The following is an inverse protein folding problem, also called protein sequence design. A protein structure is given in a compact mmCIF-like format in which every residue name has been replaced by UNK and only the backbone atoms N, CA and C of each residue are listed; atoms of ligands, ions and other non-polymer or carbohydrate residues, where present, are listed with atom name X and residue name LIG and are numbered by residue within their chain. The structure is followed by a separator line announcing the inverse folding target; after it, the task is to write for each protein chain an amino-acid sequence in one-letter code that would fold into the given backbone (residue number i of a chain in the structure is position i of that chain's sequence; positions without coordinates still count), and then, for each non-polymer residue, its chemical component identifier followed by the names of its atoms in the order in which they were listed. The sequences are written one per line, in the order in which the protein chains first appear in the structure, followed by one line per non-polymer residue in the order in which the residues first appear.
data_IF_867822120974
#
_entry.id   IF_867822120974
#
_cell.length_a   1.000
_cell.length_b   1.000
_cell.length_c   1.000
_cell.angle_alpha   90.00
_cell.angle_beta   90.00
_cell.angle_gamma   90.00
#
_symmetry.space_group_name_H-M   'P 1'
#
loop_
_entity.id
_entity.type
_entity.pdbx_description
1 polymer ?
#
# COMPACT_ATOMS: atom_id res chain seq x y z
N UNK A 1 4.29 -18.55 -38.98
CA UNK A 1 5.05 -17.81 -37.80
C UNK A 1 3.93 -16.38 -37.77
N UNK A 2 3.05 -16.79 -37.38
CA UNK A 2 1.75 -15.29 -36.97
C UNK A 2 2.79 -14.61 -36.38
N UNK A 3 2.53 -12.88 -36.71
CA UNK A 3 3.86 -12.39 -36.06
C UNK A 3 2.49 -11.29 -34.97
N UNK A 4 1.16 -11.64 -34.88
CA UNK A 4 0.90 -10.80 -33.99
C UNK A 4 0.40 -11.22 -32.59
N UNK A 5 1.49 -12.68 -32.55
CA UNK A 5 1.39 -13.06 -30.77
C UNK A 5 2.55 -12.54 -30.04
N UNK A 6 3.11 -10.73 -30.05
CA UNK A 6 4.21 -10.57 -29.56
C UNK A 6 3.03 -9.12 -29.03
N UNK A 7 1.94 -8.91 -28.93
CA UNK A 7 1.33 -7.46 -28.78
C UNK A 7 0.48 -7.42 -27.51
N UNK A 8 0.94 -8.54 -26.32
CA UNK A 8 0.04 -8.08 -24.96
C UNK A 8 1.20 -8.38 -23.73
N UNK A 9 1.85 -6.86 -23.32
CA UNK A 9 2.33 -6.36 -22.55
C UNK A 9 2.51 -5.15 -22.54
N UNK A 10 1.31 -4.51 -23.01
CA UNK A 10 2.09 -2.71 -22.57
C UNK A 10 1.39 -2.28 -21.26
N UNK A 11 2.34 -1.94 -20.31
CA UNK A 11 1.79 -1.45 -19.32
C UNK A 11 0.41 -0.58 -19.81
N UNK A 12 -0.65 -0.85 -18.90
CA UNK A 12 -1.71 -0.11 -18.55
C UNK A 12 -0.78 1.32 -18.45
N UNK A 13 -1.10 2.31 -19.19
CA UNK A 13 -1.18 3.74 -18.28
C UNK A 13 -2.68 4.18 -17.35
N UNK A 14 -2.44 4.01 -16.32
CA UNK A 14 -3.25 4.26 -15.60
C UNK A 14 -4.30 6.29 -15.95
N UNK A 15 -5.13 5.52 -16.65
CA UNK A 15 -6.22 7.46 -17.10
C UNK A 15 -5.94 8.18 -15.32
N UNK A 16 -5.30 9.16 -15.17
CA UNK A 16 -6.01 9.56 -13.88
C UNK A 16 -6.37 10.59 -14.23
N UNK A 17 -7.97 10.49 -14.32
CA UNK A 17 -8.77 11.38 -13.67
C UNK A 17 -10.92 10.71 -13.92
N UNK A 18 -10.95 10.22 -12.89
CA UNK A 18 -12.14 9.71 -12.68
C UNK A 18 -12.31 9.90 -10.88
N UNK A 19 -13.91 10.43 -10.47
CA UNK A 19 -14.03 10.62 -9.24
C UNK A 19 -14.96 10.09 -9.17
N UNK A 20 -14.21 8.93 -9.42
CA UNK A 20 -15.79 7.31 -8.93
C UNK A 20 -15.67 6.94 -7.27
N UNK A 21 -16.21 6.48 -6.75
CA UNK A 21 -16.56 6.42 -5.47
C UNK A 21 -16.25 4.67 -5.65
N UNK A 22 -14.94 4.54 -5.25
CA UNK A 22 -13.98 2.95 -5.08
C UNK A 22 -14.68 2.45 -4.56
N UNK A 23 -15.47 1.30 -4.35
CA UNK A 23 -16.08 0.32 -3.69
C UNK A 23 -14.58 -1.19 -2.79
N UNK A 24 -14.06 -0.85 -2.02
CA UNK A 24 -13.94 -1.86 -1.47
C UNK A 24 -14.32 -3.32 -0.90
N UNK A 25 -14.17 -4.80 -1.44
CA UNK A 25 -14.27 -5.73 -0.65
C UNK A 25 -14.56 -5.73 0.81
N UNK A 26 -15.22 -5.88 1.07
CA UNK A 26 -15.25 -6.68 3.23
C UNK A 26 -14.77 -6.98 3.79
N UNK A 27 -14.01 -7.55 2.82
CA UNK A 27 -12.72 -8.39 3.95
C UNK A 27 -11.13 -7.58 3.56
N UNK A 28 -11.32 -6.52 2.89
CA UNK A 28 -9.97 -5.81 2.77
C UNK A 28 -9.69 -4.45 3.42
N UNK A 29 -11.40 -3.78 3.83
CA UNK A 29 -11.61 -3.19 4.64
C UNK A 29 -10.54 -2.72 5.88
N UNK A 30 -10.59 -3.96 6.67
CA UNK A 30 -9.20 -3.52 8.16
C UNK A 30 -8.24 -3.65 7.41
N UNK A 31 -7.63 -3.70 6.33
CA UNK A 31 -6.22 -3.60 5.97
C UNK A 31 -6.20 -2.21 5.14
N UNK A 32 -7.26 -1.67 4.61
CA UNK A 32 -7.23 -0.58 3.92
C UNK A 32 -7.18 1.10 5.20
N UNK A 33 -8.27 0.70 6.48
CA UNK A 33 -8.47 1.75 7.83
C UNK A 33 -7.12 1.38 8.66
N UNK A 34 -6.44 0.13 8.45
CA UNK A 34 -4.91 0.36 9.07
C UNK A 34 -4.10 1.01 8.40
N UNK A 35 -4.11 0.84 7.11
CA UNK A 35 -2.74 1.33 6.07
C UNK A 35 -3.07 3.08 6.45
N UNK A 36 -4.37 3.16 6.18
CA UNK A 36 -4.34 4.71 6.43
C UNK A 36 -4.09 5.77 7.67
N UNK A 37 -4.78 4.66 8.57
CA UNK A 37 -4.53 5.36 10.16
C UNK A 37 -2.79 5.20 9.90
N UNK A 38 -2.01 4.63 10.18
CA UNK A 38 -0.42 4.72 9.67
C UNK A 38 0.33 5.16 8.50
N UNK A 39 -0.54 6.23 7.62
CA UNK A 39 -0.17 6.93 6.85
C UNK A 39 0.85 7.64 6.90
N UNK A 40 1.46 8.61 8.30
CA UNK A 40 1.92 9.20 9.07
C UNK A 40 3.44 8.48 9.36
N UNK A 41 3.26 7.56 9.49
CA UNK A 41 4.11 6.27 10.87
C UNK A 41 4.97 6.00 10.10
N UNK A 42 5.81 6.55 8.95
CA UNK A 42 6.32 6.27 7.94
C UNK A 42 8.24 5.74 8.65
N UNK A 43 9.21 4.94 8.49
CA UNK A 43 10.19 4.75 8.81
C UNK A 43 11.22 5.41 7.64
N UNK A 44 11.53 6.71 8.13
CA UNK A 44 12.41 7.36 7.16
C UNK A 44 13.50 7.71 7.31
N UNK A 45 14.84 7.55 6.27
CA UNK A 45 15.63 7.88 6.35
C UNK A 45 16.93 9.07 5.54
N UNK A 46 16.77 10.12 6.05
CA UNK A 46 17.50 10.83 5.75
C UNK A 46 18.99 11.50 5.88
N UNK A 47 19.06 11.60 4.17
CA UNK A 47 20.97 11.79 4.09
C UNK A 47 20.76 13.58 3.45
N UNK A 48 22.29 14.01 3.65
CA UNK A 48 22.51 14.90 3.30
C UNK A 48 21.68 16.19 2.37
N UNK A 49 21.35 14.51 1.02
CA UNK A 49 20.82 15.36 -0.06
C UNK A 49 20.00 14.73 -0.52
N UNK A 50 18.98 13.79 0.41
CA UNK A 50 18.17 12.75 -0.14
C UNK A 50 17.10 12.43 0.99
N UNK A 51 15.89 12.16 0.87
CA UNK A 51 14.87 11.56 2.21
C UNK A 51 14.76 10.27 1.52
N UNK A 52 14.67 9.41 2.36
CA UNK A 52 14.17 7.71 1.91
C UNK A 52 13.10 7.43 2.24
N UNK A 53 12.21 7.16 1.86
CA UNK A 53 11.00 5.81 2.57
C UNK A 53 11.18 4.89 2.81
N UNK A 54 11.40 3.87 3.96
CA UNK A 54 12.05 2.81 3.99
C UNK A 54 10.61 1.93 3.59
N UNK A 55 9.64 2.34 4.90
CA UNK A 55 8.11 1.22 5.03
C UNK A 55 7.74 2.20 6.41
N UNK A 56 6.00 1.34 6.58
CA UNK A 56 5.41 1.86 7.73
C UNK A 56 6.42 1.28 8.84
N UNK A 57 5.86 1.96 9.75
CA UNK A 57 6.78 1.34 11.35
C UNK A 57 5.54 0.24 11.52
N UNK A 58 5.78 -0.91 11.47
CA UNK A 58 5.01 -2.05 12.20
C UNK A 58 4.73 -1.96 13.17
N UNK A 59 5.53 -1.36 13.96
CA UNK A 59 5.14 -1.20 15.79
C UNK A 59 3.84 -0.25 15.76
N UNK A 60 3.81 0.64 15.17
CA UNK A 60 2.65 1.94 15.02
C UNK A 60 1.29 0.54 14.21
N UNK A 61 1.96 0.07 12.87
CA UNK A 61 0.64 -0.85 12.57
C UNK A 61 0.26 -1.71 13.51
N UNK A 62 0.82 -2.33 14.70
CA UNK A 62 0.11 -3.17 15.33
C UNK A 62 -0.48 -2.61 16.28
N UNK A 63 0.10 -1.39 16.89
CA UNK A 63 -0.77 -0.51 18.04
C UNK A 63 -2.12 -0.29 17.02
N UNK A 64 -2.15 -0.09 16.11
CA UNK A 64 -3.40 0.39 15.32
C UNK A 64 -4.04 -0.73 14.78
N UNK A 65 -3.98 -1.92 14.71
CA UNK A 65 -4.92 -3.32 14.44
C UNK A 65 -5.05 -3.35 16.61
N UNK A 66 -4.50 -3.53 17.66
CA UNK A 66 -5.01 -3.39 19.09
C UNK A 66 -6.51 -2.30 19.09
N UNK A 67 -6.57 -1.02 18.52
CA UNK A 67 -7.28 -0.02 18.79
C UNK A 67 -8.60 -0.24 17.77
N UNK A 68 -8.34 -0.86 16.74
CA UNK A 68 -9.24 -1.38 15.52
C UNK A 68 -10.46 -2.79 16.07
N UNK A 69 -9.28 -3.14 17.08
CA UNK A 69 -9.99 -4.54 17.41
C UNK A 69 -9.82 -5.42 16.71
N UNK A 70 -8.65 -5.41 15.90
CA UNK A 70 -7.95 -7.20 15.17
C UNK A 70 -8.15 -8.23 15.99
N UNK A 71 -8.70 -8.79 15.77
CA UNK A 71 -8.43 -10.46 16.27
C UNK A 71 -6.93 -11.04 15.80
N UNK A 72 -6.30 -11.37 16.48
CA UNK A 72 -4.89 -12.44 16.66
C UNK A 72 -4.74 -12.91 15.30
N UNK A 73 -6.24 -13.83 15.38
CA UNK A 73 -6.40 -14.98 14.26
C UNK A 73 -5.99 -13.89 12.94
N UNK A 74 -6.39 -12.63 12.79
CA UNK A 74 -6.71 -12.04 11.66
C UNK A 74 -5.52 -10.76 10.91
N UNK A 75 -4.31 -10.57 12.61
CA UNK A 75 -3.78 -9.86 11.91
C UNK A 75 -2.65 -10.22 11.08
N UNK A 76 -2.27 -11.48 10.95
CA UNK A 76 -1.68 -12.00 10.14
C UNK A 76 -2.11 -11.39 8.45
N UNK A 77 -3.32 -11.52 7.97
CA UNK A 77 -3.85 -11.44 7.25
C UNK A 77 -3.98 -10.12 6.44
N UNK A 78 -4.22 -9.22 7.52
CA UNK A 78 -4.05 -7.59 7.57
C UNK A 78 -2.86 -6.66 6.89
N UNK A 79 -2.04 -7.60 7.72
CA UNK A 79 -0.59 -7.05 7.74
C UNK A 79 0.27 -7.38 6.30
N UNK A 80 -0.50 -8.64 5.80
CA UNK A 80 -0.18 -9.47 4.40
C UNK A 80 -0.60 -8.19 3.26
N UNK A 81 -1.71 -7.81 3.71
CA UNK A 81 -2.59 -6.74 2.52
C UNK A 81 -1.62 -5.48 2.59
N UNK A 82 -2.04 -4.29 4.05
CA UNK A 82 -1.03 -3.67 4.35
C UNK A 82 0.06 -3.29 3.40
N UNK A 83 0.78 -4.45 3.59
CA UNK A 83 2.33 -4.63 2.62
C UNK A 83 2.26 -4.56 1.43
N UNK A 84 1.02 -4.90 0.32
CA UNK A 84 0.39 -4.68 -0.88
C UNK A 84 0.22 -3.11 -0.98
N UNK A 85 -0.58 -2.36 -0.26
CA UNK A 85 -1.08 -0.79 -0.27
C UNK A 85 0.71 -0.07 0.16
N UNK A 86 1.52 -0.89 0.70
CA UNK A 86 2.91 0.05 1.15
C UNK A 86 3.87 0.04 0.06
N UNK A 87 3.73 -1.36 -0.17
CA UNK A 87 4.59 -1.13 -1.62
C UNK A 87 4.71 -0.65 -2.54
N UNK A 88 2.98 -0.22 -2.99
CA UNK A 88 2.91 0.64 -3.88
C UNK A 88 2.80 2.19 -3.66
N UNK A 89 2.94 2.22 -2.38
CA UNK A 89 2.82 4.17 -1.58
C UNK A 89 4.25 4.21 -1.71
N UNK A 90 5.54 3.15 -1.21
CA UNK A 90 6.60 3.62 -1.14
C UNK A 90 7.11 4.00 -2.12
N UNK A 91 6.68 3.44 -3.20
CA UNK A 91 7.14 3.46 -4.94
C UNK A 91 6.81 5.69 -5.36
N UNK A 92 5.45 5.25 -4.70
CA UNK A 92 5.04 7.06 -5.28
C UNK A 92 5.50 8.00 -3.88
N UNK A 93 5.90 7.59 -2.63
CA UNK A 93 6.82 8.68 -2.08
C UNK A 93 8.22 8.33 -1.84
N UNK A 94 8.92 7.80 -2.88
CA UNK A 94 10.21 7.88 -3.29
C UNK A 94 10.46 8.68 -4.80
N UNK A 95 9.01 8.54 -5.37
CA UNK A 95 9.28 8.93 -6.96
C UNK A 95 10.18 10.50 -7.01
N UNK A 96 11.44 11.07 -7.47
CA UNK A 96 11.69 12.54 -7.61
C UNK A 96 11.11 13.02 -8.90
#
# INVERSE_FOLDING_TARGET
MDPDLVKQAQPQEIEEDQDEDLELPADLWPAWECFLATWTQWRVIAGFTQVFYEGIDYASLLAVMDMHGIKPKKRRAVLLQVRILEDEARKLRNKQ
#
